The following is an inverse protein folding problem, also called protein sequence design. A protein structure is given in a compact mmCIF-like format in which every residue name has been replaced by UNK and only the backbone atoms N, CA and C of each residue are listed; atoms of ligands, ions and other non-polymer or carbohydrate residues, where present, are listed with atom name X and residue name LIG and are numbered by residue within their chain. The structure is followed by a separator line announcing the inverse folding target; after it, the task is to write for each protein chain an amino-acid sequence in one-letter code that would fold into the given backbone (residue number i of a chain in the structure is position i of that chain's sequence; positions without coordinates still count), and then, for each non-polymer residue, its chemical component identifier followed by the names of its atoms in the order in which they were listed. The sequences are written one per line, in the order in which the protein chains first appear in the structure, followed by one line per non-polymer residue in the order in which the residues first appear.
data_IF_144659654167
#
_entry.id   IF_144659654167
#
_cell.length_a   1.000
_cell.length_b   1.000
_cell.length_c   1.000
_cell.angle_alpha   90.00
_cell.angle_beta   90.00
_cell.angle_gamma   90.00
#
_symmetry.space_group_name_H-M   'P 1'
#
loop_
_entity.id
_entity.type
_entity.pdbx_description
1 polymer ?
#
# COMPACT_ATOMS: atom_id res chain seq x y z
N UNK A 1 41.39 19.30 3.83
CA UNK A 1 40.07 19.82 3.03
C UNK A 1 38.99 18.63 3.07
N UNK A 2 37.72 18.21 3.51
CA UNK A 2 37.07 17.52 4.09
C UNK A 2 35.96 16.99 2.50
N UNK A 3 36.25 16.07 2.11
CA UNK A 3 35.80 15.13 1.04
C UNK A 3 34.23 14.84 1.81
N UNK A 4 33.35 15.81 1.12
CA UNK A 4 31.98 15.85 1.01
C UNK A 4 31.63 14.20 0.50
N UNK A 5 31.56 13.28 1.14
CA UNK A 5 31.18 11.76 0.94
C UNK A 5 29.73 11.93 0.66
N UNK A 6 29.62 11.41 -1.28
CA UNK A 6 28.15 11.50 -1.38
C UNK A 6 27.43 10.12 -0.86
N UNK A 7 26.88 10.75 0.06
CA UNK A 7 26.41 8.80 0.49
C UNK A 7 25.19 8.95 -0.13
N UNK A 8 24.33 9.46 -0.98
CA UNK A 8 23.72 8.87 -1.66
C UNK A 8 23.54 8.09 -2.69
N UNK A 9 25.04 8.40 -3.44
CA UNK A 9 26.04 7.67 -4.42
C UNK A 9 26.41 6.41 -3.48
N UNK A 10 26.86 6.62 -2.88
CA UNK A 10 27.96 5.57 -1.98
C UNK A 10 26.84 4.21 -1.59
N UNK A 11 25.79 4.59 -1.49
CA UNK A 11 24.35 3.77 -1.20
C UNK A 11 23.88 3.05 -2.44
N UNK A 12 23.70 4.10 -3.18
CA UNK A 12 23.37 2.98 -4.49
C UNK A 12 24.69 2.23 -5.36
N UNK A 13 25.45 2.54 -4.74
CA UNK A 13 26.90 1.62 -5.74
C UNK A 13 26.75 0.32 -3.92
N UNK A 14 27.07 0.54 -2.86
CA UNK A 14 27.22 -0.43 -2.30
C UNK A 14 25.12 -1.52 -2.40
N UNK A 15 24.25 -0.75 -3.02
CA UNK A 15 23.02 -1.13 -3.17
C UNK A 15 23.14 -2.26 -4.46
N UNK A 16 24.20 -1.69 -5.50
CA UNK A 16 24.26 -2.29 -7.20
C UNK A 16 24.97 -3.94 -6.28
N UNK A 17 26.11 -2.94 -5.28
CA UNK A 17 27.24 -4.64 -4.92
C UNK A 17 26.55 -5.73 -4.38
N UNK A 18 25.40 -4.69 -3.53
CA UNK A 18 24.78 -6.19 -2.77
C UNK A 18 23.50 -7.11 -4.04
N UNK A 19 23.58 -7.00 -5.54
CA UNK A 19 22.50 -6.87 -6.00
C UNK A 19 20.97 -6.97 -6.29
N UNK A 20 21.07 -5.94 -5.71
CA UNK A 20 19.49 -5.48 -4.87
C UNK A 20 18.59 -4.78 -5.75
N UNK A 21 18.62 -5.32 -7.09
CA UNK A 21 17.37 -5.16 -7.69
C UNK A 21 16.44 -6.25 -7.85
N UNK A 22 16.21 -6.95 -6.94
CA UNK A 22 14.97 -7.53 -6.22
C UNK A 22 14.37 -6.99 -5.02
N UNK A 23 12.73 -6.91 -4.82
CA UNK A 23 12.23 -6.39 -3.96
C UNK A 23 12.49 -6.14 -2.46
N UNK A 24 12.16 -5.02 -1.58
CA UNK A 24 12.38 -4.79 -0.42
C UNK A 24 12.67 -5.54 0.72
N UNK A 25 11.81 -7.46 0.48
CA UNK A 25 11.84 -8.23 1.19
C UNK A 25 13.32 -8.87 0.73
N UNK A 26 13.41 -9.58 -0.15
CA UNK A 26 14.98 -10.05 -0.54
C UNK A 26 16.07 -8.98 0.00
N UNK A 27 15.95 -7.74 -0.08
CA UNK A 27 16.89 -7.32 0.15
C UNK A 27 17.65 -7.65 1.77
N UNK A 28 16.35 -7.84 2.68
CA UNK A 28 16.44 -7.70 4.29
C UNK A 28 16.99 -8.87 4.42
N UNK A 29 16.59 -10.17 3.56
CA UNK A 29 17.14 -11.80 3.67
C UNK A 29 18.70 -11.44 3.60
N UNK A 30 19.25 -10.61 2.32
CA UNK A 30 20.95 -10.59 1.92
C UNK A 30 21.19 -9.83 2.93
N UNK A 31 20.57 -8.79 3.36
CA UNK A 31 21.56 -8.06 5.04
C UNK A 31 21.59 -8.89 5.80
N UNK A 32 20.27 -9.73 6.27
CA UNK A 32 20.30 -10.67 7.43
C UNK A 32 21.67 -11.43 7.43
N UNK A 33 21.86 -12.43 5.88
CA UNK A 33 22.58 -13.16 5.44
C UNK A 33 24.28 -12.66 5.43
N UNK A 34 24.30 -11.67 5.26
CA UNK A 34 25.81 -10.81 5.84
C UNK A 34 26.02 -10.97 7.03
N UNK A 35 24.75 -10.23 7.71
CA UNK A 35 25.12 -10.03 9.31
C UNK A 35 25.29 -11.38 10.08
N UNK A 36 25.36 -12.17 9.71
CA UNK A 36 25.22 -13.60 10.63
C UNK A 36 26.82 -14.10 10.09
N UNK A 37 27.35 -13.70 8.61
CA UNK A 37 28.74 -13.94 8.66
C UNK A 37 29.79 -12.99 9.06
N UNK A 38 29.08 -11.90 9.44
CA UNK A 38 30.38 -11.32 9.55
C UNK A 38 30.75 -10.67 11.35
N UNK A 39 31.26 -11.85 12.17
CA UNK A 39 32.14 -11.76 13.40
C UNK A 39 32.60 -10.74 13.48
N UNK A 40 31.74 -9.89 14.74
CA UNK A 40 32.46 -9.02 15.49
C UNK A 40 31.93 -7.75 14.88
N UNK A 41 31.57 -7.53 13.87
CA UNK A 41 30.75 -6.11 13.09
C UNK A 41 29.22 -6.04 13.34
N UNK A 42 28.72 -6.71 14.41
CA UNK A 42 27.56 -7.24 14.27
C UNK A 42 26.42 -5.49 14.83
N UNK A 43 27.55 -4.94 15.76
CA UNK A 43 26.82 -3.72 15.96
C UNK A 43 27.14 -2.60 14.60
N UNK A 44 27.89 -2.20 13.87
CA UNK A 44 27.61 -1.24 12.76
C UNK A 44 26.27 -1.87 12.16
N UNK A 45 26.22 -3.57 11.92
CA UNK A 45 25.36 -3.91 10.89
C UNK A 45 24.00 -3.70 11.34
N UNK A 46 23.56 -3.77 12.63
CA UNK A 46 22.42 -3.78 13.07
C UNK A 46 22.12 -2.07 13.19
N UNK A 47 22.97 -1.03 13.06
CA UNK A 47 23.09 0.52 13.26
C UNK A 47 23.28 0.77 11.51
N UNK A 48 23.72 0.29 10.48
CA UNK A 48 23.32 -0.10 9.49
C UNK A 48 21.86 0.21 8.70
N UNK A 49 20.86 -1.13 9.50
CA UNK A 49 20.18 -1.47 9.55
C UNK A 49 18.84 -0.72 9.84
N UNK A 50 18.88 -0.20 11.38
CA UNK A 50 18.01 0.91 11.72
C UNK A 50 18.37 2.16 11.15
N UNK A 51 19.76 2.87 10.68
CA UNK A 51 19.75 3.65 10.17
C UNK A 51 18.74 3.98 8.67
N UNK A 52 18.66 2.24 8.09
CA UNK A 52 18.55 2.38 6.67
C UNK A 52 17.29 1.52 6.46
N UNK A 53 16.54 0.77 7.39
CA UNK A 53 15.34 -0.04 6.91
C UNK A 53 14.55 0.46 8.21
N UNK A 54 15.02 0.91 9.34
CA UNK A 54 14.00 1.69 10.32
C UNK A 54 13.51 3.22 9.92
N UNK A 55 12.27 3.16 8.94
CA UNK A 55 11.97 4.78 9.05
C UNK A 55 11.89 5.41 10.26
N UNK A 56 12.53 5.94 10.68
CA UNK A 56 13.36 6.88 11.94
C UNK A 56 12.01 8.08 11.93
N UNK A 57 11.07 8.30 12.69
CA UNK A 57 9.87 8.93 13.19
C UNK A 57 8.83 8.72 12.34
N UNK A 58 7.45 8.15 12.96
CA UNK A 58 6.38 9.01 12.84
C UNK A 58 6.45 10.41 12.90
N UNK A 59 7.45 11.39 11.61
CA UNK A 59 6.82 12.14 11.59
C UNK A 59 5.23 12.38 10.77
N UNK A 60 5.08 13.12 11.48
CA UNK A 60 3.32 13.54 11.16
C UNK A 60 3.64 13.85 9.53
N UNK A 61 1.97 13.55 9.00
CA UNK A 61 2.20 13.64 7.58
C UNK A 61 2.18 14.85 7.49
N UNK A 62 2.37 15.11 6.13
CA UNK A 62 2.34 17.12 5.80
C UNK A 62 0.76 17.10 5.75
N UNK A 63 0.13 18.62 6.13
CA UNK A 63 -1.04 18.51 5.81
C UNK A 63 -1.65 18.76 4.41
N UNK A 64 -2.58 18.49 4.16
CA UNK A 64 -3.01 18.29 3.03
C UNK A 64 -3.51 19.44 2.58
N UNK A 65 -2.57 20.63 2.03
CA UNK A 65 -1.95 21.34 1.04
C UNK A 65 -3.13 21.26 -0.13
N UNK A 66 -3.47 20.44 -0.92
CA UNK A 66 -4.16 20.11 -2.54
C UNK A 66 -5.41 20.93 -1.86
N UNK A 67 -6.00 21.36 -3.48
CA UNK A 67 -7.40 21.69 -3.64
C UNK A 67 -8.35 21.04 -3.34
N UNK A 68 -9.56 21.88 -2.14
CA UNK A 68 -10.66 20.21 -1.52
C UNK A 68 -11.21 19.94 -3.15
N UNK A 69 -11.18 18.64 -3.56
CA UNK A 69 -12.16 17.65 -4.21
C UNK A 69 -13.94 17.64 -3.75
N UNK A 70 -14.34 18.83 -4.13
CA UNK A 70 -16.00 18.40 -3.94
C UNK A 70 -16.57 17.15 -4.62
N UNK A 71 -15.89 16.95 -5.40
CA UNK A 71 -16.63 15.27 -6.38
C UNK A 71 -15.98 14.17 -5.42
N UNK A 72 -14.59 14.70 -4.56
CA UNK A 72 -14.39 13.06 -3.62
C UNK A 72 -15.23 12.91 -2.35
N UNK A 73 -16.46 14.11 -1.52
CA UNK A 73 -16.16 14.47 -0.74
C UNK A 73 -18.11 14.32 -1.08
N UNK A 74 -18.45 14.02 -2.03
CA UNK A 74 -20.10 13.51 -2.73
C UNK A 74 -20.32 12.55 -2.30
N UNK A 75 -22.02 12.48 -2.16
CA UNK A 75 -22.63 11.02 -1.85
C UNK A 75 -22.61 10.11 -2.42
N UNK A 76 -21.91 9.11 -2.18
CA UNK A 76 -22.19 7.74 -3.63
C UNK A 76 -23.81 7.58 -3.82
N UNK A 77 -23.69 8.50 -5.54
CA UNK A 77 -25.37 8.05 -6.27
C UNK A 77 -25.38 6.64 -6.91
N UNK A 78 -26.90 6.42 -6.66
CA UNK A 78 -27.68 5.16 -7.11
C UNK A 78 -27.21 5.04 -8.66
N UNK A 79 -26.63 6.21 -9.29
CA UNK A 79 -26.46 5.79 -10.74
C UNK A 79 -25.03 5.18 -11.05
N UNK A 80 -24.23 5.61 -10.07
CA UNK A 80 -22.62 5.27 -9.93
C UNK A 80 -22.99 3.13 -9.43
N UNK A 81 -23.52 2.83 -8.86
CA UNK A 81 -22.94 1.88 -8.21
C UNK A 81 -23.75 0.63 -9.74
N UNK A 82 -24.15 0.60 -10.55
CA UNK A 82 -24.95 0.24 -11.83
C UNK A 82 -24.00 -0.03 -12.83
N UNK A 83 -23.06 1.66 -12.73
CA UNK A 83 -21.87 1.72 -13.68
C UNK A 83 -21.01 0.91 -13.54
N UNK A 84 -20.38 1.10 -12.00
CA UNK A 84 -18.93 0.63 -11.60
C UNK A 84 -19.55 -0.86 -11.56
N UNK A 85 -20.65 -1.83 -10.82
CA UNK A 85 -20.61 -2.97 -11.11
C UNK A 85 -20.56 -3.89 -12.69
N UNK A 86 -20.86 -2.93 -13.54
CA UNK A 86 -20.65 -3.83 -14.72
C UNK A 86 -19.13 -3.19 -15.53
N UNK A 87 -18.30 -2.65 -15.04
CA UNK A 87 -16.96 -2.36 -15.10
C UNK A 87 -16.43 -3.25 -14.31
N UNK A 88 -16.65 -3.77 -13.36
CA UNK A 88 -15.90 -4.85 -12.18
C UNK A 88 -15.46 -5.73 -13.33
N UNK A 89 -14.38 -6.29 -13.09
CA UNK A 89 -13.23 -7.50 -13.67
C UNK A 89 -14.07 -9.20 -13.18
N UNK A 90 -14.48 -9.10 -14.21
CA UNK A 90 -15.48 -10.22 -13.97
C UNK A 90 -14.59 -12.01 -13.24
N UNK A 91 -13.34 -11.57 -13.98
CA UNK A 91 -12.34 -12.76 -14.08
C UNK A 91 -11.29 -12.76 -12.73
N UNK A 92 -11.82 -12.14 -11.40
CA UNK A 92 -11.13 -12.34 -9.99
C UNK A 92 -11.48 -13.24 -9.24
N UNK A 93 -10.60 -14.07 -8.18
CA UNK A 93 -11.23 -15.22 -7.78
C UNK A 93 -12.06 -14.78 -6.34
N UNK A 94 -13.06 -15.03 -5.80
CA UNK A 94 -14.16 -14.82 -5.29
C UNK A 94 -13.47 -14.28 -3.60
N UNK A 95 -14.27 -13.53 -3.26
CA UNK A 95 -13.94 -13.69 -1.62
C UNK A 95 -14.22 -14.04 -0.39
N UNK A 96 -14.16 -14.36 0.69
CA UNK A 96 -14.07 -15.03 2.03
C UNK A 96 -15.80 -15.13 1.75
N UNK A 97 -16.79 -14.54 1.32
CA UNK A 97 -18.24 -14.46 1.25
C UNK A 97 -18.24 -15.66 -0.15
N UNK A 98 -17.54 -15.96 -0.89
CA UNK A 98 -17.33 -17.34 -1.85
C UNK A 98 -18.73 -16.26 -3.26
N UNK A 99 -18.75 -15.16 -3.23
CA UNK A 99 -19.15 -14.71 -4.46
C UNK A 99 -18.10 -14.66 -5.97
N UNK A 100 -19.36 -14.89 -6.84
CA UNK A 100 -17.97 -15.30 -8.03
C UNK A 100 -18.13 -13.77 -8.68
N UNK A 101 -16.97 -12.91 -8.96
CA UNK A 101 -17.24 -11.56 -9.77
C UNK A 101 -18.05 -11.43 -11.00
N UNK A 102 -17.84 -12.75 -11.91
CA UNK A 102 -18.56 -12.84 -12.68
C UNK A 102 -20.35 -12.65 -12.52
N UNK A 103 -20.86 -13.17 -11.23
CA UNK A 103 -22.15 -12.52 -11.12
C UNK A 103 -22.52 -11.36 -10.40
N UNK A 104 -21.67 -10.58 -9.76
CA UNK A 104 -21.94 -9.05 -9.73
C UNK A 104 -22.39 -8.20 -11.28
N UNK A 105 -22.33 -8.42 -12.43
CA UNK A 105 -23.81 -7.86 -13.54
C UNK A 105 -24.97 -8.31 -13.39
N UNK A 106 -25.10 -9.48 -12.76
CA UNK A 106 -26.66 -10.18 -12.23
C UNK A 106 -27.32 -9.96 -11.97
N UNK A 107 -26.75 -9.04 -10.59
CA UNK A 107 -27.28 -8.53 -9.65
C UNK A 107 -29.26 -7.73 -9.56
N UNK A 108 -29.80 -8.23 -9.41
CA UNK A 108 -31.59 -7.54 -9.40
C UNK A 108 -31.24 -6.55 -8.82
N UNK A 109 -32.20 -5.52 -9.45
CA UNK A 109 -32.11 -4.14 -9.01
C UNK A 109 -32.14 -3.43 -7.57
N UNK A 110 -32.92 -4.20 -6.83
CA UNK A 110 -33.15 -4.42 -5.40
C UNK A 110 -32.04 -4.50 -5.03
N UNK A 111 -31.58 -5.21 -4.83
CA UNK A 111 -29.72 -5.64 -4.06
C UNK A 111 -28.69 -4.57 -4.71
N UNK A 112 -28.91 -4.19 -5.71
CA UNK A 112 -28.14 -3.00 -6.13
C UNK A 112 -28.90 -1.76 -5.32
N UNK A 113 -29.87 -1.87 -5.04
CA UNK A 113 -29.96 -0.84 -4.44
C UNK A 113 -29.88 -0.61 -2.95
N UNK A 114 -29.79 -1.44 -1.95
CA UNK A 114 -28.96 -2.12 -1.01
C UNK A 114 -28.09 -2.11 -0.67
N UNK A 115 -27.17 -2.61 -1.73
CA UNK A 115 -25.84 -1.85 -2.08
C UNK A 115 -25.13 -0.39 -1.91
N UNK A 116 -26.11 0.13 -2.65
CA UNK A 116 -25.58 1.73 -2.60
C UNK A 116 -25.80 2.50 -1.47
N UNK A 117 -27.08 1.75 -0.83
CA UNK A 117 -27.64 2.07 0.29
C UNK A 117 -26.67 2.02 1.29
N UNK A 118 -26.10 1.06 1.96
CA UNK A 118 -25.67 0.95 2.96
C UNK A 118 -24.03 0.79 2.19
N UNK A 119 -23.10 1.16 1.58
CA UNK A 119 -22.13 1.91 1.01
C UNK A 119 -22.16 3.20 1.33
N UNK A 120 -23.44 3.91 1.31
CA UNK A 120 -23.44 5.61 1.63
C UNK A 120 -23.58 5.31 2.77
N UNK A 121 -24.40 4.57 3.78
CA UNK A 121 -23.93 5.01 5.36
C UNK A 121 -22.95 4.65 6.18
N UNK A 122 -21.97 3.23 5.01
CA UNK A 122 -20.40 3.18 5.65
C UNK A 122 -19.83 4.55 5.53
N UNK A 123 -19.75 5.13 3.81
CA UNK A 123 -19.34 6.92 3.68
C UNK A 123 -19.25 7.51 4.72
N UNK A 124 -21.13 8.10 4.88
CA UNK A 124 -21.39 9.11 5.79
C UNK A 124 -20.38 8.68 7.47
N UNK A 125 -20.59 7.82 7.56
CA UNK A 125 -20.00 7.02 9.30
C UNK A 125 -18.48 6.97 9.01
N UNK A 126 -17.90 7.62 8.08
CA UNK A 126 -16.29 7.25 7.85
C UNK A 126 -16.11 5.81 8.27
N UNK A 127 -16.86 4.98 7.61
CA UNK A 127 -16.63 3.48 8.39
C UNK A 127 -16.50 2.25 7.24
N UNK A 128 -15.32 1.57 7.45
CA UNK A 128 -15.32 0.03 6.50
C UNK A 128 -16.42 -0.61 6.33
N UNK A 129 -17.00 -1.13 5.21
CA UNK A 129 -18.06 -2.94 5.47
C UNK A 129 -16.75 -3.40 5.88
N UNK A 130 -17.54 -4.51 6.70
CA UNK A 130 -16.94 -5.51 7.28
C UNK A 130 -16.81 -6.92 6.50
N UNK A 131 -15.69 -7.18 6.10
CA UNK A 131 -15.76 -8.82 5.84
C UNK A 131 -16.60 -10.01 5.76
#
# INVERSE_FOLDING_TARGET
MDKIVNVAGTWQRLRRLLHLESTKTASKQELERVAHKVDGTKRKVIEVRNKYTNPAGSEPFPDYGGRESSALGAAISLAEVPAETNRSRTRSVAGVDKVINNMIPYINDRSIANLATYMRECWEKGTIPQE
#
